data_IF_720541677625
#
_entry.id   IF_720541677625
#
_cell.length_a   1.000
_cell.length_b   1.000
_cell.length_c   1.000
_cell.angle_alpha   90.00
_cell.angle_beta   90.00
_cell.angle_gamma   90.00
#
_symmetry.space_group_name_H-M   'P 1'
#
loop_
_entity.id
_entity.type
_entity.pdbx_description
1 polymer ?
#
# COMPACT_ATOMS: atom_id res chain seq x y z
N UNK A 1 1.42 -16.70 -12.60
CA UNK A 1 1.29 -17.10 -12.10
C UNK A 1 -0.24 -17.35 -10.89
N UNK A 2 -0.39 -18.86 -10.67
CA UNK A 2 -1.48 -19.20 -10.43
C UNK A 2 -0.83 -18.65 -8.83
N UNK A 3 -2.64 -18.34 -8.05
CA UNK A 3 -2.22 -18.04 -6.53
C UNK A 3 -2.83 -19.74 -6.13
N UNK A 4 -2.45 -19.68 -5.02
CA UNK A 4 -2.54 -20.61 -4.29
C UNK A 4 -4.11 -20.77 -3.23
N UNK A 5 -5.00 -21.38 -3.75
CA UNK A 5 -6.24 -21.65 -3.06
C UNK A 5 -6.56 -20.78 -2.12
N UNK A 6 -5.67 -21.13 -0.81
CA UNK A 6 -6.00 -20.86 0.34
C UNK A 6 -4.75 -19.21 1.22
N UNK A 7 -4.88 -19.05 0.09
CA UNK A 7 -3.81 -17.66 0.59
C UNK A 7 -4.47 -16.54 1.05
N UNK A 8 -3.83 -16.49 1.75
CA UNK A 8 -4.53 -15.20 2.66
C UNK A 8 -3.90 -13.85 2.72
N UNK A 9 -4.22 -12.20 2.42
CA UNK A 9 -3.20 -11.28 3.05
C UNK A 9 -2.43 -11.31 3.98
N UNK A 10 -1.36 -10.74 4.02
CA UNK A 10 -0.52 -10.43 5.26
C UNK A 10 -0.97 -9.15 5.74
N UNK A 11 -0.78 -9.40 6.69
CA UNK A 11 -0.21 -7.55 7.48
C UNK A 11 -1.76 -6.73 7.90
N UNK A 12 -1.83 -5.63 8.11
CA UNK A 12 -2.84 -4.60 8.13
C UNK A 12 -3.77 -4.49 7.14
N UNK A 13 -4.81 -4.53 7.23
CA UNK A 13 -6.08 -3.84 6.11
C UNK A 13 -5.59 -1.99 6.76
N UNK A 14 -5.04 -1.51 5.66
CA UNK A 14 -5.12 0.15 6.17
C UNK A 14 -5.77 0.30 4.90
N UNK A 15 -6.10 0.13 3.79
CA UNK A 15 -7.06 1.02 2.80
C UNK A 15 -7.94 0.01 2.43
N UNK A 16 -9.18 0.58 2.20
CA UNK A 16 -10.47 -0.22 1.62
C UNK A 16 -11.15 0.79 0.92
N UNK A 17 -11.25 0.54 -1.02
CA UNK A 17 -11.67 1.40 -1.20
C UNK A 17 -12.51 0.73 -2.56
N UNK A 18 -13.62 1.18 -2.97
CA UNK A 18 -14.53 0.34 -4.10
C UNK A 18 -13.76 1.39 -5.27
N UNK A 19 -13.57 0.88 -6.72
CA UNK A 19 -12.90 1.31 -7.76
C UNK A 19 -14.08 1.99 -8.47
N UNK A 20 -13.93 3.04 -9.07
CA UNK A 20 -14.71 3.60 -9.95
C UNK A 20 -14.20 4.06 -11.17
N UNK A 21 -15.29 4.69 -12.25
CA UNK A 21 -15.21 4.46 -13.31
C UNK A 21 -14.09 5.35 -13.92
N UNK A 22 -13.76 6.75 -12.76
CA UNK A 22 -13.13 7.60 -13.36
C UNK A 22 -11.50 7.69 -13.17
N UNK A 23 -11.35 6.11 -12.54
CA UNK A 23 -10.42 5.51 -12.34
C UNK A 23 -9.62 4.35 -13.37
N UNK A 24 -10.28 4.17 -14.32
CA UNK A 24 -10.00 3.72 -15.57
C UNK A 24 -9.14 4.19 -16.29
N UNK A 25 -8.37 3.21 -17.42
CA UNK A 25 -7.62 3.61 -18.32
C UNK A 25 -8.01 3.10 -20.08
N UNK A 26 -7.95 3.60 -20.77
CA UNK A 26 -8.59 3.47 -22.29
C UNK A 26 -9.07 2.41 -22.20
N UNK A 27 -8.34 1.10 -22.07
CA UNK A 27 -8.94 0.10 -22.11
C UNK A 27 -10.02 -0.85 -21.53
N UNK A 28 -10.43 0.24 -20.20
CA UNK A 28 -11.63 0.32 -19.45
C UNK A 28 -11.36 -0.77 -18.46
N UNK A 29 -9.93 -0.82 -17.77
CA UNK A 29 -9.16 -1.28 -16.69
C UNK A 29 -8.80 -0.42 -15.29
N UNK A 30 -9.08 -0.62 -14.67
CA UNK A 30 -8.34 0.30 -13.39
C UNK A 30 -6.78 0.76 -14.01
N UNK A 31 -6.69 1.71 -14.10
CA UNK A 31 -5.21 1.93 -13.81
C UNK A 31 -4.27 1.22 -12.67
N UNK A 32 -3.01 1.56 -13.30
CA UNK A 32 -1.81 1.04 -12.59
C UNK A 32 -1.66 1.89 -11.74
N UNK A 33 -1.32 2.82 -11.99
CA UNK A 33 -1.42 4.36 -11.21
C UNK A 33 -1.73 4.63 -9.76
N UNK A 34 -3.60 4.02 -10.18
CA UNK A 34 -4.18 4.35 -9.60
C UNK A 34 -3.92 3.34 -8.13
N UNK A 35 -3.80 2.23 -8.55
CA UNK A 35 -3.80 1.24 -7.67
C UNK A 35 -1.96 1.41 -6.79
N UNK A 36 -1.08 1.61 -7.72
CA UNK A 36 -0.05 2.24 -7.00
C UNK A 36 -0.15 3.60 -6.04
N UNK A 37 -1.11 4.09 -5.87
CA UNK A 37 -1.16 5.24 -5.23
C UNK A 37 -2.01 4.92 -4.16
N UNK A 38 -2.80 4.26 -4.11
CA UNK A 38 -3.82 3.76 -2.93
C UNK A 38 -2.73 2.54 -2.09
N UNK A 39 -1.79 2.05 -2.49
CA UNK A 39 -0.68 1.26 -2.00
C UNK A 39 0.05 2.37 -1.11
N UNK A 40 0.44 3.44 -1.84
CA UNK A 40 1.67 3.88 -1.07
C UNK A 40 0.73 4.87 0.15
N UNK A 41 -0.26 5.09 -0.25
CA UNK A 41 -1.09 5.98 0.87
C UNK A 41 -1.69 5.11 2.30
N UNK A 42 -1.30 4.10 1.83
CA UNK A 42 -1.85 2.42 2.77
C UNK A 42 -0.42 2.37 3.39
N UNK A 43 0.80 2.57 2.92
CA UNK A 43 2.19 2.48 3.35
C UNK A 43 2.52 3.61 4.18
N UNK A 44 1.76 4.81 3.97
CA UNK A 44 2.15 5.90 4.82
C UNK A 44 0.92 6.17 5.99
N UNK A 45 0.31 5.52 6.05
CA UNK A 45 -0.81 5.39 7.32
C UNK A 45 -0.57 4.62 7.82
N UNK A 46 0.33 3.47 7.70
CA UNK A 46 0.66 2.38 8.94
C UNK A 46 1.85 2.64 9.20
N UNK A 47 3.66 3.40 8.54
CA UNK A 47 4.20 4.41 9.20
C UNK A 47 4.08 5.47 9.76
N UNK A 48 3.50 6.20 9.29
CA UNK A 48 2.65 7.18 10.09
C UNK A 48 2.39 7.02 12.03
N UNK A 49 1.70 5.70 12.06
CA UNK A 49 1.13 4.91 13.02
C UNK A 49 2.39 4.78 13.81
N UNK A 50 3.42 3.86 12.85
CA UNK A 50 4.67 3.38 13.51
C UNK A 50 5.15 4.28 14.47
N UNK A 51 5.78 5.72 13.28
CA UNK A 51 6.76 6.39 14.22
C UNK A 51 5.99 7.38 14.84
N UNK A 52 4.58 7.54 15.11
CA UNK A 52 4.53 8.58 15.66
C UNK A 52 4.53 10.05 15.11
N UNK A 53 4.41 10.07 13.62
CA UNK A 53 5.17 11.15 13.56
C UNK A 53 5.02 11.09 11.70
N UNK A 54 4.98 12.48 10.91
CA UNK A 54 5.40 12.30 9.28
C UNK A 54 6.14 11.04 8.92
N UNK A 55 6.04 10.95 7.73
CA UNK A 55 6.92 10.01 7.09
C UNK A 55 6.97 10.12 5.03
N UNK A 56 8.08 10.21 4.76
CA UNK A 56 7.63 10.26 3.61
C UNK A 56 8.47 9.06 2.58
N UNK A 57 7.71 8.67 1.06
CA UNK A 57 7.96 7.70 0.25
C UNK A 57 9.49 7.83 0.11
N UNK A 58 10.38 6.71 0.10
CA UNK A 58 11.64 7.10 -0.48
C UNK A 58 11.77 5.98 -1.45
N UNK A 59 11.19 5.19 -1.97
CA UNK A 59 11.86 3.76 -3.03
C UNK A 59 10.74 2.91 -2.99
N UNK A 60 10.05 2.52 -3.99
CA UNK A 60 9.51 1.65 -4.41
C UNK A 60 9.93 0.45 -5.55
N UNK A 61 9.63 -0.74 -4.66
CA UNK A 61 10.74 -1.32 -5.20
C UNK A 61 9.78 -3.35 -5.40
N UNK A 62 10.36 -4.30 -6.30
CA UNK A 62 9.80 -5.11 -6.44
C UNK A 62 7.75 -5.22 -6.63
N UNK A 63 7.63 -4.55 -7.62
CA UNK A 63 6.12 -4.63 -7.75
C UNK A 63 5.83 -5.35 -8.99
N UNK A 64 4.82 -6.06 -8.63
CA UNK A 64 4.56 -7.07 -9.29
C UNK A 64 2.91 -6.91 -9.56
N UNK A 65 2.08 -6.48 -10.92
CA UNK A 65 0.99 -7.05 -11.21
C UNK A 65 0.57 -8.16 -11.69
N UNK A 66 -0.30 -9.20 -10.45
CA UNK A 66 -0.64 -10.30 -11.32
C UNK A 66 -1.99 -10.46 -12.02
N UNK A 67 -2.67 -9.82 -11.89
CA UNK A 67 -4.22 -9.32 -12.45
C UNK A 67 -5.02 -7.55 -12.60
N UNK A 68 -5.43 -8.07 -13.80
CA UNK A 68 -6.36 -6.34 -13.67
C UNK A 68 -7.29 -5.99 -12.45
N UNK A 69 -7.09 -4.85 -12.14
CA UNK A 69 -8.55 -4.55 -11.46
C UNK A 69 -9.63 -3.93 -12.39
N UNK A 70 -10.65 -4.49 -12.03
CA UNK A 70 -12.05 -3.96 -12.43
C UNK A 70 -12.45 -3.14 -12.01
N UNK A 71 -13.90 -2.56 -13.02
CA UNK A 71 -14.45 -0.92 -12.28
C UNK A 71 -15.33 -1.94 -11.12
N UNK A 72 -15.64 -1.26 -10.10
CA UNK A 72 -16.61 -1.74 -9.09
C UNK A 72 -16.25 -3.24 -8.73
N UNK A 73 -14.74 -3.27 -8.29
CA UNK A 73 -13.99 -4.23 -7.36
C UNK A 73 -14.35 -3.13 -6.42
N UNK A 74 -14.08 -3.90 -5.11
CA UNK A 74 -13.42 -3.26 -4.02
C UNK A 74 -11.67 -3.40 -3.82
N UNK A 75 -10.79 -2.45 -3.73
CA UNK A 75 -9.24 -2.74 -3.40
C UNK A 75 -9.35 -2.70 -2.38
N UNK A 76 -8.44 -3.70 -1.42
CA UNK A 76 -7.90 -3.68 -0.04
C UNK A 76 -6.51 -3.74 0.26
N UNK A 77 -5.61 -3.03 0.55
CA UNK A 77 -4.37 -2.84 0.85
C UNK A 77 -4.19 -3.09 2.05
N UNK A 78 -3.23 -3.99 2.09
CA UNK A 78 -2.83 -4.52 3.28
C UNK A 78 -1.20 -4.38 3.66
N UNK A 79 -0.73 -3.77 4.75
CA UNK A 79 0.79 -3.22 4.70
C UNK A 79 1.09 -4.58 6.12
N UNK A 80 2.71 -4.55 5.90
CA UNK A 80 3.43 -5.31 6.53
C UNK A 80 4.97 -5.27 6.54
N UNK A 81 5.08 -4.46 7.94
CA UNK A 81 6.30 -4.29 8.54
C UNK A 81 7.12 -5.33 8.29
N UNK A 82 8.48 -5.33 6.95
CA UNK A 82 9.50 -6.45 6.84
C UNK A 82 11.16 -6.07 7.81
N UNK A 83 10.91 -4.47 7.91
CA UNK A 83 12.19 -3.99 8.15
C UNK A 83 12.30 -2.67 9.06
N UNK A 84 12.53 -2.25 9.88
CA UNK A 84 12.85 -1.27 10.34
C UNK A 84 14.28 -0.28 10.75
N UNK A 85 15.00 0.27 10.05
CA UNK A 85 15.84 1.21 10.56
C UNK A 85 15.74 2.08 11.84
N UNK A 86 16.73 3.00 12.04
CA UNK A 86 16.66 4.20 13.28
C UNK A 86 15.83 5.42 12.73
N UNK A 87 15.69 5.47 11.56
CA UNK A 87 14.95 6.33 10.66
C UNK A 87 13.82 5.91 9.28
N UNK A 88 14.01 4.69 8.92
CA UNK A 88 13.79 4.16 7.94
C UNK A 88 12.86 2.64 8.51
N UNK A 89 11.37 2.69 7.09
CA UNK A 89 10.70 1.43 7.52
C UNK A 89 10.50 0.84 6.33
N UNK A 90 11.12 -0.17 6.06
CA UNK A 90 10.42 -0.96 4.52
C UNK A 90 9.22 -1.86 4.99
N UNK A 91 8.15 -1.89 4.65
CA UNK A 91 7.00 -2.45 4.15
C UNK A 91 6.13 -3.32 2.97
N UNK A 92 6.18 -4.56 3.15
CA UNK A 92 5.43 -4.97 2.47
C UNK A 92 4.35 -4.60 1.97
N UNK A 93 3.43 -4.57 0.60
CA UNK A 93 2.43 -3.99 0.70
C UNK A 93 1.48 -4.88 -0.46
N UNK A 94 0.27 -5.41 -0.30
CA UNK A 94 0.06 -6.50 -0.54
C UNK A 94 -1.97 -5.73 -1.55
N UNK A 95 -2.23 -5.69 -2.75
CA UNK A 95 -3.61 -4.89 -2.91
C UNK A 95 -4.36 -6.32 -3.47
N UNK A 96 -5.65 -6.29 -2.74
CA UNK A 96 -6.00 -7.27 -3.28
C UNK A 96 -7.48 -6.85 -3.57
N UNK A 97 -8.33 -8.02 -3.95
CA UNK A 97 -9.61 -7.38 -4.51
C UNK A 97 -10.80 -8.08 -4.44
N UNK A 98 -11.89 -7.60 -4.06
CA UNK A 98 -13.26 -8.17 -3.87
C UNK A 98 -14.36 -8.08 -5.28
N UNK A 99 -14.40 -9.29 -5.68
CA UNK A 99 -15.08 -8.77 -6.99
C UNK A 99 -16.24 -8.25 -6.66
N UNK A 100 -16.48 -7.78 -7.41
CA UNK A 100 -17.76 -6.96 -7.32
C UNK A 100 -19.13 -7.88 -7.23
N UNK A 101 -19.47 -9.02 -7.76
CA UNK A 101 -20.59 -9.56 -8.08
C UNK A 101 -20.61 -10.79 -7.82
N UNK A 102 -18.83 -11.35 -7.31
CA UNK A 102 -18.68 -12.73 -7.20
C UNK A 102 -18.47 -13.11 -5.64
N UNK A 103 -18.14 -13.87 -5.13
CA UNK A 103 -17.46 -14.21 -3.57
C UNK A 103 -16.03 -14.60 -3.88
N UNK A 104 -15.34 -14.24 -4.62
CA UNK A 104 -13.83 -14.14 -5.01
C UNK A 104 -12.94 -12.70 -4.32
N UNK A 105 -11.98 -13.46 -3.65
CA UNK A 105 -11.05 -12.63 -3.61
C UNK A 105 -9.62 -12.31 -4.05
N UNK A 106 -8.80 -11.93 -4.69
CA UNK A 106 -7.65 -12.31 -5.12
C UNK A 106 -6.65 -11.20 -4.61
N UNK A 107 -5.46 -11.90 -4.98
CA UNK A 107 -4.06 -10.77 -4.91
C UNK A 107 -3.90 -10.30 -6.18
N UNK A 108 -4.12 -9.03 -6.24
CA UNK A 108 -3.71 -8.63 -7.60
C UNK A 108 -2.11 -7.75 -7.84
N UNK A 109 -2.19 -7.24 -6.64
CA UNK A 109 -0.32 -6.46 -7.06
C UNK A 109 0.52 -6.77 -5.41
N UNK A 110 1.67 -6.75 -5.32
CA UNK A 110 2.40 -6.69 -4.22
C UNK A 110 3.30 -5.85 -5.09
N UNK A 111 4.05 -5.06 -3.89
CA UNK A 111 5.19 -4.46 -3.70
C UNK A 111 6.01 -3.89 -2.52
N UNK A 112 7.20 -4.07 -2.41
CA UNK A 112 7.81 -3.49 -1.27
C UNK A 112 8.43 -1.83 -1.06
N UNK A 113 7.96 -1.25 -0.14
CA UNK A 113 7.99 0.04 0.02
C UNK A 113 8.79 0.81 0.76
N UNK A 114 9.68 1.76 0.52
CA UNK A 114 10.58 1.98 2.17
C UNK A 114 10.17 3.54 2.44
N UNK A 115 9.91 4.12 3.52
CA UNK A 115 9.20 5.29 4.47
C UNK A 115 10.45 5.55 5.20
N UNK A 116 10.91 7.02 5.13
CA UNK A 116 11.69 7.37 6.17
C UNK A 116 10.95 8.45 7.01
N UNK A 117 11.02 8.63 8.55
CA UNK A 117 10.43 9.53 9.18
C UNK A 117 10.94 10.64 9.20
N UNK A 118 10.35 11.51 9.47
CA UNK A 118 11.00 13.05 9.43
C UNK A 118 10.48 14.07 9.88
N UNK A 119 10.97 15.30 10.09
CA UNK A 119 10.77 16.21 10.76
C UNK A 119 9.70 17.02 9.91
N UNK A 120 8.89 17.99 10.91
CA UNK A 120 8.52 19.00 10.15
C UNK A 120 8.76 19.97 8.85
N UNK A 121 10.24 19.61 9.07
CA UNK A 121 11.36 20.10 7.61
C UNK A 121 11.42 19.40 7.16
N UNK A 122 11.04 18.19 7.12
CA UNK A 122 11.44 17.07 5.96
C UNK A 122 12.89 16.35 6.29
N UNK A 123 13.71 16.86 7.72
CA UNK A 123 14.34 15.58 7.81
C UNK A 123 14.72 14.80 8.64
N UNK A 124 15.40 13.58 7.99
CA UNK A 124 15.18 12.33 8.85
C UNK A 124 15.25 12.28 10.19
N UNK A 125 14.88 11.84 11.06
CA UNK A 125 14.04 11.67 12.60
C UNK A 125 14.42 10.42 12.65
N UNK A 126 14.75 9.73 13.68
CA UNK A 126 14.82 8.33 14.84
C UNK A 126 13.55 8.38 15.12
N UNK A 127 12.84 7.42 14.90
CA UNK A 127 11.31 6.48 14.69
C UNK A 127 10.93 6.72 16.20
N UNK A 128 11.87 5.99 17.47
CA UNK A 128 11.79 6.58 18.66
C UNK A 128 11.78 7.96 19.12
N UNK A 129 11.88 8.76 18.29
CA UNK A 129 12.00 10.42 19.15
C UNK A 129 10.49 10.47 18.65
N UNK A 130 10.60 11.75 19.92
CA UNK A 130 8.71 12.37 19.31
C UNK A 130 8.68 13.30 18.08
N UNK A 131 7.80 13.35 17.23
CA UNK A 131 7.35 14.36 16.36
C UNK A 131 7.24 15.34 17.04
N UNK A 132 7.63 16.34 16.60
CA UNK A 132 6.95 18.26 16.60
C UNK A 132 6.89 18.81 15.31
N UNK A 133 5.99 19.75 15.37
CA UNK A 133 6.03 20.08 14.04
C UNK A 133 6.30 21.73 14.12
N UNK A 134 7.55 22.12 15.36
CA UNK A 134 8.39 23.22 15.43
C UNK A 134 9.00 22.90 14.54
#
# INVERSE_FOLDING_TARGET
MSMKENEQPEGELAIRVQTMPENTNPAGDIFGGFVLSQMDIAGGLVTKKISKGRTVTIAVDAMTFYKPVMVGDTLCCYVKLIKQGKTSMTVKIESWVARQYEDIREKVTEGVFTYVAVTADRVPRKIDEPYTDN
#
